data_IF_395075970218
#
_entry.id   IF_395075970218
#
_cell.length_a   1.000
_cell.length_b   1.000
_cell.length_c   1.000
_cell.angle_alpha   90.00
_cell.angle_beta   90.00
_cell.angle_gamma   90.00
#
_symmetry.space_group_name_H-M   'P 1'
#
loop_
_entity.id
_entity.type
_entity.pdbx_description
1 polymer ?
#
# COMPACT_ATOMS: atom_id res chain seq x y z
N UNK A 1 -7.04 17.00 0.52
CA UNK A 1 -7.78 15.90 0.14
C UNK A 1 -7.33 14.89 1.36
N UNK A 2 -8.17 14.36 1.76
CA UNK A 2 -7.75 13.27 2.70
C UNK A 2 -7.48 12.04 2.36
N UNK A 3 -7.07 11.10 2.19
CA UNK A 3 -6.15 10.29 1.52
C UNK A 3 -5.88 9.06 2.45
N UNK A 4 -6.57 8.00 2.86
CA UNK A 4 -6.08 6.66 3.55
C UNK A 4 -5.03 5.98 2.71
N UNK A 5 -3.75 5.26 2.92
CA UNK A 5 -3.10 4.82 2.28
C UNK A 5 -2.52 3.39 3.03
N UNK A 6 -3.26 1.80 2.55
CA UNK A 6 -3.02 0.71 2.58
C UNK A 6 -2.19 -0.10 1.89
N UNK A 7 -0.89 -0.37 2.60
CA UNK A 7 0.07 -0.83 2.11
C UNK A 7 1.50 0.04 2.11
N UNK A 8 2.20 -0.42 2.85
CA UNK A 8 3.15 0.69 3.18
C UNK A 8 4.41 0.08 2.76
N UNK A 9 4.88 -0.60 1.61
CA UNK A 9 5.60 -1.19 1.35
C UNK A 9 6.76 -0.45 0.92
N UNK A 10 7.81 -0.86 0.40
CA UNK A 10 8.56 0.29 0.00
C UNK A 10 8.64 0.74 -1.31
N UNK A 11 7.24 0.71 -2.46
CA UNK A 11 6.84 1.08 -3.61
C UNK A 11 5.72 1.88 -3.10
N UNK A 12 4.93 1.43 -1.99
CA UNK A 12 3.73 2.25 -1.27
C UNK A 12 4.51 3.28 -0.32
N UNK A 13 5.12 2.76 0.40
CA UNK A 13 5.63 3.90 1.17
C UNK A 13 5.85 5.61 0.26
N UNK A 14 6.80 5.12 -0.58
CA UNK A 14 7.75 6.26 -1.53
C UNK A 14 5.85 7.25 -2.15
N UNK A 15 5.10 6.23 -2.58
CA UNK A 15 4.16 6.58 -3.29
C UNK A 15 3.28 7.57 -2.59
N UNK A 16 3.19 7.08 -1.20
CA UNK A 16 2.31 7.59 0.06
C UNK A 16 3.37 9.16 0.91
N UNK A 17 4.06 8.96 0.33
CA UNK A 17 5.21 10.13 1.10
C UNK A 17 4.79 11.14 0.23
N UNK A 18 5.10 10.85 -1.73
CA UNK A 18 5.39 12.00 -2.67
C UNK A 18 3.15 12.84 -2.48
N UNK A 19 2.40 11.94 -2.19
CA UNK A 19 0.73 11.92 -1.65
C UNK A 19 0.74 13.60 -0.66
N UNK A 20 1.83 13.27 0.77
CA UNK A 20 1.84 13.55 2.13
C UNK A 20 2.27 14.68 1.41
N UNK A 21 2.80 15.33 0.91
CA UNK A 21 3.23 16.45 0.50
C UNK A 21 2.04 17.46 0.25
N UNK A 22 1.10 17.39 -0.55
CA UNK A 22 0.02 18.08 -1.07
C UNK A 22 -1.38 17.09 -0.46
N UNK A 23 -1.01 16.44 0.01
CA UNK A 23 -2.61 15.82 0.88
C UNK A 23 -2.25 15.49 2.00
N UNK A 24 -3.31 15.37 2.86
CA UNK A 24 -3.53 14.94 4.41
C UNK A 24 -3.43 12.99 3.98
N UNK A 25 -3.12 12.46 4.24
CA UNK A 25 -2.10 11.04 4.32
C UNK A 25 -2.06 10.59 5.55
N UNK A 26 -2.64 9.62 5.93
CA UNK A 26 -2.61 8.27 6.86
C UNK A 26 -2.47 7.45 6.37
N UNK A 27 -1.50 6.43 6.25
CA UNK A 27 -0.90 5.13 6.18
C UNK A 27 -1.30 4.14 7.12
N UNK A 28 -1.37 2.83 6.64
CA UNK A 28 -1.50 1.61 7.41
C UNK A 28 -0.85 0.37 6.68
N UNK A 29 -0.15 -0.68 7.58
CA UNK A 29 0.62 -1.90 7.14
C UNK A 29 0.24 -2.55 8.12
N UNK A 30 0.23 -4.15 7.69
CA UNK A 30 0.59 -4.93 9.03
C UNK A 30 1.70 -4.96 9.67
N UNK A 31 2.54 -4.13 9.02
CA UNK A 31 3.95 -4.31 9.84
C UNK A 31 4.42 -2.56 10.46
N UNK A 32 3.59 -2.00 10.95
CA UNK A 32 3.30 -0.57 10.67
C UNK A 32 3.90 -0.17 11.95
N UNK A 33 4.17 -0.80 12.96
CA UNK A 33 5.04 -0.04 14.11
C UNK A 33 6.69 -0.30 13.56
N UNK A 34 7.11 -1.28 12.68
CA UNK A 34 8.20 -1.46 12.02
C UNK A 34 8.79 -0.37 10.76
N UNK A 35 7.72 0.18 10.22
CA UNK A 35 8.22 1.17 8.92
C UNK A 35 7.97 2.66 9.09
N UNK A 36 9.58 2.82 8.73
CA UNK A 36 9.59 4.16 9.11
C UNK A 36 9.70 5.13 7.62
N UNK A 37 8.39 6.31 7.93
CA UNK A 37 8.37 6.96 6.86
C UNK A 37 7.87 8.32 7.75
N UNK A 38 7.84 8.95 6.71
CA UNK A 38 7.02 10.37 7.64
C UNK A 38 5.45 10.59 7.42
N UNK A 39 4.94 9.60 6.84
CA UNK A 39 3.45 9.52 6.10
C UNK A 39 2.81 9.67 7.82
N UNK A 40 1.85 10.06 8.51
CA UNK A 40 1.02 9.82 9.70
C UNK A 40 0.61 7.92 9.36
N UNK A 41 0.97 7.64 10.64
CA UNK A 41 0.63 6.16 10.75
C UNK A 41 -0.28 6.16 11.74
N UNK A 42 -1.80 4.78 10.97
CA UNK A 42 -2.46 4.38 11.50
C UNK A 42 -2.14 3.29 12.51
N UNK A 43 -2.39 3.35 13.66
CA UNK A 43 -1.87 1.73 14.05
C UNK A 43 -2.78 0.52 13.68
N UNK A 44 -4.18 0.76 13.27
CA UNK A 44 -5.28 0.54 13.26
C UNK A 44 -5.56 0.47 11.86
N UNK A 45 -6.01 -0.61 10.73
CA UNK A 45 -6.72 -0.15 9.51
C UNK A 45 -7.85 0.40 9.52
N UNK A 46 -8.48 0.59 10.14
CA UNK A 46 -9.85 1.41 10.13
C UNK A 46 -9.39 2.85 10.39
N UNK A 47 -8.49 3.07 11.01
CA UNK A 47 -7.60 4.57 11.16
C UNK A 47 -7.37 5.60 9.92
N UNK A 48 -6.99 4.31 9.05
CA UNK A 48 -6.47 4.65 7.66
C UNK A 48 -7.77 4.74 6.62
N UNK A 49 -9.03 4.06 7.03
CA UNK A 49 -9.77 4.48 6.65
C UNK A 49 -10.74 5.31 6.31
N UNK A 50 -11.27 5.66 7.85
CA UNK A 50 -12.34 6.36 8.59
C UNK A 50 -12.54 7.98 8.07
N UNK A 51 -13.34 8.95 7.55
CA UNK A 51 -13.24 10.24 7.27
C UNK A 51 -12.27 10.72 6.35
N UNK A 52 -11.99 9.49 5.75
CA UNK A 52 -11.41 9.41 4.25
C UNK A 52 -11.80 10.24 2.75
N UNK A 53 -11.07 11.05 2.40
CA UNK A 53 -11.83 11.03 0.88
C UNK A 53 -11.71 10.13 -0.24
N UNK A 54 -10.66 9.28 -0.06
CA UNK A 54 -10.48 7.97 -1.10
C UNK A 54 -9.35 7.08 -0.29
N UNK A 55 -9.33 6.22 -0.29
CA UNK A 55 -8.31 5.19 0.23
C UNK A 55 -7.38 4.14 -0.92
N UNK A 56 -6.74 4.54 -1.02
CA UNK A 56 -5.02 3.34 -1.71
C UNK A 56 -4.86 2.32 -1.28
N UNK A 57 -4.84 1.36 -1.93
CA UNK A 57 -4.63 -0.06 -1.35
C UNK A 57 -3.39 -0.51 -2.46
N UNK A 58 -2.32 -0.27 -1.59
CA UNK A 58 -1.33 -0.85 -2.36
C UNK A 58 -0.89 -2.46 -2.00
N UNK A 59 -0.96 -3.00 -2.81
CA UNK A 59 -0.93 -4.79 -2.34
C UNK A 59 0.07 -5.02 -3.48
N UNK A 60 1.19 -5.90 -2.55
CA UNK A 60 2.44 -6.61 -3.09
C UNK A 60 2.11 -8.08 -3.64
N UNK A 61 2.51 -7.79 -4.94
CA UNK A 61 2.48 -9.69 -5.91
C UNK A 61 3.74 -10.14 -4.57
N UNK A 62 3.06 -11.87 -4.03
CA UNK A 62 4.46 -12.31 -3.52
C UNK A 62 4.86 -12.84 -5.02
N UNK A 63 6.38 -13.11 -4.51
CA UNK A 63 7.23 -13.49 -5.58
C UNK A 63 7.05 -15.05 -5.57
N UNK A 64 6.46 -15.71 -6.71
CA UNK A 64 6.48 -17.46 -6.59
C UNK A 64 7.97 -17.97 -7.02
N UNK A 65 8.31 -19.28 -6.55
CA UNK A 65 9.46 -19.47 -7.34
C UNK A 65 8.96 -20.17 -8.79
N UNK A 66 8.08 -20.12 -9.30
CA UNK A 66 7.76 -20.49 -10.60
C UNK A 66 7.52 -20.15 -11.75
N UNK A 67 7.71 -18.62 -11.01
CA UNK A 67 7.82 -17.36 -12.22
C UNK A 67 8.11 -16.28 -11.25
N UNK A 68 8.87 -15.45 -11.70
CA UNK A 68 9.87 -14.53 -11.46
C UNK A 68 9.41 -12.85 -11.50
N UNK A 69 8.18 -12.92 -11.78
CA UNK A 69 7.69 -11.65 -12.44
C UNK A 69 8.08 -11.29 -13.81
N UNK A 70 8.94 -12.22 -14.63
CA UNK A 70 8.69 -11.98 -16.42
C UNK A 70 7.91 -12.66 -17.39
N UNK A 71 7.51 -13.31 -16.59
CA UNK A 71 6.63 -13.93 -17.40
C UNK A 71 5.18 -13.35 -17.21
N UNK A 72 4.29 -13.00 -18.23
CA UNK A 72 3.06 -12.70 -18.65
C UNK A 72 2.13 -13.33 -18.21
N UNK A 73 1.26 -12.86 -17.15
CA UNK A 73 0.63 -13.44 -16.55
C UNK A 73 -0.69 -14.04 -17.59
N UNK A 74 -1.25 -13.66 -18.36
CA UNK A 74 -1.65 -14.29 -19.51
C UNK A 74 -1.15 -15.66 -19.63
N UNK A 75 -0.13 -16.17 -19.24
CA UNK A 75 0.37 -17.54 -19.09
C UNK A 75 -0.13 -18.92 -18.01
N UNK A 76 -0.26 -17.98 -17.20
CA UNK A 76 -0.93 -18.84 -16.59
C UNK A 76 -2.32 -19.13 -16.18
N UNK A 77 -2.91 -20.36 -15.58
CA UNK A 77 -3.84 -20.40 -16.23
C UNK A 77 -5.06 -19.53 -15.57
N UNK A 78 -6.41 -19.63 -15.91
CA UNK A 78 -7.05 -18.65 -15.34
C UNK A 78 -7.59 -19.05 -13.77
N UNK A 79 -6.83 -18.43 -13.21
CA UNK A 79 -7.04 -17.67 -12.19
C UNK A 79 -8.07 -18.55 -11.27
N UNK A 80 -8.99 -18.78 -11.92
CA UNK A 80 -10.39 -19.21 -11.80
C UNK A 80 -10.30 -20.15 -10.49
#
# INVERSE_FOLDING_TARGET
MKVGFIGLGKLGRDAAEVLAEKHDVVGYDLDILNIDTTVTKATQLKYACENRDIVLVAVQTPHHPDYDGKEPTSHLPPKD
#
